data_IF_107839398868
#
_entry.id   IF_107839398868
#
_cell.length_a   1.000
_cell.length_b   1.000
_cell.length_c   1.000
_cell.angle_alpha   90.00
_cell.angle_beta   90.00
_cell.angle_gamma   90.00
#
_symmetry.space_group_name_H-M   'P 1'
#
loop_
_entity.id
_entity.type
_entity.pdbx_description
1 polymer ?
#
# COMPACT_ATOMS: atom_id res chain seq x y z
N UNK A 1 -19.76 -14.99 10.61
CA UNK A 1 -19.94 -15.55 9.39
C UNK A 1 -18.26 -14.33 8.65
N UNK A 2 -17.83 -14.79 8.21
CA UNK A 2 -16.83 -14.01 7.54
C UNK A 2 -17.65 -12.86 6.72
N UNK A 3 -16.97 -11.73 6.63
CA UNK A 3 -16.96 -10.50 5.70
C UNK A 3 -17.62 -10.96 4.56
N UNK A 4 -18.45 -10.48 4.18
CA UNK A 4 -18.22 -11.08 2.17
C UNK A 4 -17.52 -10.50 1.74
N UNK A 5 -16.60 -11.26 1.49
CA UNK A 5 -15.28 -11.12 0.99
C UNK A 5 -15.52 -10.21 -0.42
N UNK A 6 -15.11 -8.69 -0.50
CA UNK A 6 -14.82 -7.77 -1.27
C UNK A 6 -14.35 -8.35 -2.73
N UNK A 7 -14.58 -8.61 -3.49
CA UNK A 7 -14.63 -9.56 -4.09
C UNK A 7 -13.46 -8.74 -5.39
N UNK A 8 -13.46 -7.52 -5.36
CA UNK A 8 -11.86 -6.63 -6.30
C UNK A 8 -10.79 -7.33 -5.19
N UNK A 9 -10.59 -7.56 -3.92
CA UNK A 9 -9.49 -8.48 -3.65
C UNK A 9 -8.86 -9.40 -3.29
N UNK A 10 -9.95 -10.67 -3.68
CA UNK A 10 -9.37 -12.13 -4.22
C UNK A 10 -9.06 -11.94 -5.09
N UNK A 11 -9.24 -10.83 -6.22
CA UNK A 11 -8.74 -11.38 -7.28
C UNK A 11 -7.94 -10.21 -7.78
N UNK A 12 -7.81 -9.00 -7.33
CA UNK A 12 -6.86 -8.41 -7.64
C UNK A 12 -5.48 -8.44 -6.47
N UNK A 13 -5.47 -9.34 -6.31
CA UNK A 13 -4.01 -9.16 -5.47
C UNK A 13 -3.10 -10.41 -6.02
N UNK A 14 -2.20 -10.34 -5.55
CA UNK A 14 -0.66 -10.63 -6.20
C UNK A 14 -0.45 -12.01 -5.60
N UNK A 15 -0.41 -13.25 -6.19
CA UNK A 15 -0.33 -14.85 -5.67
C UNK A 15 0.76 -15.32 -6.89
N UNK A 16 1.11 -16.51 -5.72
CA UNK A 16 1.95 -17.54 -6.51
C UNK A 16 0.53 -18.86 -7.33
N UNK A 17 -0.29 -18.26 -7.04
CA UNK A 17 -1.59 -19.60 -7.56
C UNK A 17 -1.96 -19.57 -8.85
N UNK A 18 -2.88 -19.96 -9.53
CA UNK A 18 -3.36 -20.39 -10.50
C UNK A 18 -3.85 -19.69 -11.50
N UNK A 19 -4.18 -18.61 -10.70
CA UNK A 19 -5.30 -17.09 -11.24
C UNK A 19 -4.35 -16.10 -11.94
N UNK A 20 -4.88 -15.45 -13.04
CA UNK A 20 -4.52 -14.60 -14.10
C UNK A 20 -3.07 -14.79 -14.88
N UNK A 21 -2.58 -14.14 -15.28
CA UNK A 21 -1.20 -14.16 -16.07
C UNK A 21 -0.19 -14.13 -14.76
N UNK A 22 1.05 -15.09 -15.60
CA UNK A 22 2.77 -14.83 -14.63
C UNK A 22 3.06 -13.63 -15.42
N UNK A 23 3.50 -12.50 -14.88
CA UNK A 23 4.63 -11.82 -14.76
C UNK A 23 5.68 -12.18 -13.92
N UNK A 24 6.75 -12.18 -14.96
CA UNK A 24 8.48 -12.39 -14.33
C UNK A 24 8.77 -11.23 -13.77
N UNK A 25 9.04 -10.82 -12.44
CA UNK A 25 9.49 -9.51 -11.73
C UNK A 25 11.08 -9.85 -11.34
N UNK A 26 11.42 -8.71 -10.80
CA UNK A 26 13.28 -8.71 -10.17
C UNK A 26 12.98 -8.02 -9.20
N UNK A 27 13.50 -8.61 -8.33
CA UNK A 27 13.21 -8.13 -7.10
C UNK A 27 14.71 -8.79 -6.17
N UNK A 28 15.56 -7.58 -5.79
CA UNK A 28 16.91 -8.15 -5.10
C UNK A 28 17.32 -9.10 -6.02
N UNK A 29 18.01 -9.06 -7.28
CA UNK A 29 18.91 -9.78 -7.76
C UNK A 29 18.34 -10.74 -8.96
N UNK A 30 16.76 -11.32 -8.01
CA UNK A 30 16.17 -12.70 -8.90
C UNK A 30 15.28 -12.71 -9.19
N UNK A 31 14.98 -13.67 -9.61
CA UNK A 31 13.37 -13.80 -10.70
C UNK A 31 12.36 -14.01 -9.97
N UNK A 32 11.13 -13.54 -9.91
CA UNK A 32 10.24 -14.28 -9.29
C UNK A 32 8.84 -14.45 -10.25
N UNK A 33 8.39 -15.49 -10.76
CA UNK A 33 7.28 -15.89 -11.31
C UNK A 33 5.75 -15.26 -10.47
N UNK A 34 5.26 -14.14 -10.57
CA UNK A 34 3.69 -13.69 -10.04
C UNK A 34 2.91 -13.74 -11.18
N UNK A 35 1.86 -14.52 -9.91
CA UNK A 35 0.74 -14.43 -11.17
C UNK A 35 -0.37 -13.56 -10.42
N UNK A 36 -1.51 -12.64 -11.77
CA UNK A 36 -1.81 -11.75 -10.95
C UNK A 36 -2.67 -11.55 -12.21
N UNK A 37 -4.41 -10.49 -11.48
CA UNK A 37 -5.10 -10.28 -12.99
C UNK A 37 -4.84 -8.77 -13.12
N UNK A 38 -3.84 -8.46 -12.14
CA UNK A 38 -3.71 -6.41 -12.29
C UNK A 38 -3.28 -6.81 -13.64
N UNK A 39 -2.65 -5.14 -14.02
CA UNK A 39 -1.96 -4.83 -15.05
C UNK A 39 -0.85 -4.78 -14.81
N UNK A 40 0.25 -5.86 -16.11
CA UNK A 40 1.67 -5.57 -16.29
C UNK A 40 2.55 -4.67 -15.77
N UNK A 41 2.17 -3.50 -16.07
CA UNK A 41 2.76 -2.50 -15.73
C UNK A 41 3.02 -2.08 -14.20
N UNK A 42 1.91 -2.02 -14.19
CA UNK A 42 1.64 -2.08 -12.32
C UNK A 42 2.34 -2.94 -11.60
N UNK A 43 1.84 -4.52 -11.88
CA UNK A 43 2.64 -5.32 -11.28
C UNK A 43 4.36 -4.77 -11.09
N UNK A 44 5.22 -4.26 -12.51
CA UNK A 44 6.25 -4.02 -12.07
C UNK A 44 6.81 -2.74 -11.41
N UNK A 45 5.68 -1.95 -11.53
CA UNK A 45 6.00 -0.90 -10.28
C UNK A 45 6.11 -0.98 -9.07
N UNK A 46 4.90 -2.63 -8.52
CA UNK A 46 5.14 -2.59 -7.50
C UNK A 46 6.16 -3.21 -6.85
N UNK A 47 6.81 -3.87 -7.77
CA UNK A 47 8.16 -5.13 -7.49
C UNK A 47 9.26 -3.84 -8.08
N UNK A 48 9.41 -3.22 -8.68
CA UNK A 48 10.39 -1.92 -8.31
C UNK A 48 10.76 -1.34 -7.43
N UNK A 49 9.29 -0.75 -6.77
CA UNK A 49 9.28 -0.31 -5.18
C UNK A 49 9.61 -1.20 -4.37
N UNK A 50 9.00 -2.80 -4.04
CA UNK A 50 9.73 -3.41 -3.02
C UNK A 50 11.26 -3.97 -2.98
N UNK A 51 11.85 -3.48 -4.47
CA UNK A 51 13.28 -3.98 -4.91
C UNK A 51 14.20 -2.89 -4.40
N UNK A 52 13.69 -1.01 -4.45
CA UNK A 52 14.35 -0.24 -3.75
C UNK A 52 14.16 -0.63 -2.16
N UNK A 53 13.21 -0.67 -2.35
CA UNK A 53 12.78 -0.97 -0.38
C UNK A 53 14.12 -2.05 0.35
N UNK A 54 14.40 -3.11 -0.45
CA UNK A 54 15.13 -4.31 -0.18
C UNK A 54 16.45 -3.39 -0.40
N UNK A 55 16.85 -3.02 -1.50
CA UNK A 55 18.31 -2.56 -1.67
C UNK A 55 18.85 -1.49 -0.36
N UNK A 56 17.50 -0.60 -0.37
CA UNK A 56 17.71 0.35 1.23
C UNK A 56 17.90 -0.20 2.60
N UNK A 57 17.26 -1.84 2.62
CA UNK A 57 17.84 -2.21 3.92
C UNK A 57 18.91 -2.72 4.03
N UNK A 58 19.14 -3.14 2.59
CA UNK A 58 20.78 -3.91 2.90
C UNK A 58 21.63 -2.16 2.96
N UNK A 59 21.45 -1.68 2.39
CA UNK A 59 22.43 -0.34 2.95
C UNK A 59 22.33 0.05 3.85
N UNK A 60 21.65 -0.19 4.93
CA UNK A 60 22.25 0.25 6.30
C UNK A 60 21.93 -0.91 7.50
N UNK A 61 21.87 -2.02 6.93
CA UNK A 61 22.27 -3.65 7.64
C UNK A 61 22.85 -4.24 6.85
N UNK A 62 23.97 -4.20 7.54
CA UNK A 62 25.24 -5.19 6.81
C UNK A 62 24.57 -6.82 7.40
N UNK A 63 24.04 -7.27 6.35
CA UNK A 63 23.22 -8.58 6.01
C UNK A 63 23.54 -9.48 4.95
N UNK A 64 23.99 -10.25 5.00
CA UNK A 64 23.36 -11.03 3.57
C UNK A 64 22.07 -12.03 3.15
N UNK A 65 21.21 -12.23 4.48
CA UNK A 65 19.97 -13.05 4.62
C UNK A 65 19.12 -12.38 4.36
N UNK A 66 18.39 -12.48 2.95
CA UNK A 66 17.47 -12.29 1.94
C UNK A 66 16.32 -11.68 2.48
N UNK A 67 15.98 -12.87 3.50
CA UNK A 67 14.79 -13.10 4.34
C UNK A 67 14.88 -12.02 5.70
N UNK A 68 15.88 -11.57 5.81
CA UNK A 68 16.11 -10.57 6.95
C UNK A 68 15.77 -9.15 6.18
N UNK A 69 16.28 -8.91 4.57
CA UNK A 69 15.86 -7.83 4.14
C UNK A 69 14.86 -7.94 3.63
N UNK A 70 14.11 -8.95 3.28
CA UNK A 70 12.58 -8.84 2.87
C UNK A 70 11.78 -8.21 4.12
N UNK A 71 11.96 -8.76 5.71
CA UNK A 71 11.44 -8.66 6.57
C UNK A 71 11.46 -6.98 6.93
N UNK A 72 12.49 -6.56 6.55
CA UNK A 72 12.87 -4.95 7.15
C UNK A 72 12.44 -4.07 5.89
N UNK A 73 12.17 -4.54 4.96
CA UNK A 73 11.39 -4.10 3.77
C UNK A 73 10.42 -3.94 3.43
N UNK A 74 9.57 -5.17 4.19
CA UNK A 74 8.10 -4.90 4.73
C UNK A 74 7.62 -4.52 5.76
N UNK A 75 8.53 -4.35 6.64
CA UNK A 75 8.04 -3.29 8.10
C UNK A 75 8.31 -2.04 7.27
N UNK A 76 9.25 -1.56 6.75
CA UNK A 76 9.07 -0.04 6.27
C UNK A 76 8.35 0.31 5.10
N UNK A 77 7.20 -0.81 4.52
CA UNK A 77 6.35 -0.37 3.57
C UNK A 77 5.26 -0.29 4.22
N UNK A 78 5.23 -1.08 5.40
CA UNK A 78 4.15 -1.06 6.19
C UNK A 78 4.03 -0.01 7.08
N UNK A 79 4.96 0.43 7.80
CA UNK A 79 5.20 1.77 7.85
C UNK A 79 5.00 3.01 7.30
N UNK A 80 5.43 3.13 5.96
CA UNK A 80 4.87 4.03 5.11
C UNK A 80 3.51 3.97 4.87
N UNK A 81 2.75 3.19 5.06
CA UNK A 81 1.51 2.47 4.41
C UNK A 81 0.75 3.38 5.95
N UNK A 82 1.25 3.48 6.76
CA UNK A 82 0.10 3.63 8.22
C UNK A 82 0.57 5.06 8.05
N UNK A 83 1.70 5.58 7.86
CA UNK A 83 1.53 7.04 8.22
C UNK A 83 0.98 7.67 6.86
N UNK A 84 0.71 7.18 6.03
CA UNK A 84 -0.67 7.75 4.76
C UNK A 84 -1.82 7.46 5.38
N UNK A 85 -2.03 6.47 6.01
CA UNK A 85 -3.41 6.65 6.40
C UNK A 85 -3.42 7.61 7.47
N UNK A 86 -2.58 7.86 8.57
CA UNK A 86 -2.40 8.78 9.52
C UNK A 86 -2.73 9.89 8.81
N UNK A 87 -2.08 10.75 7.95
CA UNK A 87 -1.74 11.59 7.44
C UNK A 87 -3.63 12.08 6.52
N UNK A 88 -3.83 10.97 5.95
CA UNK A 88 -5.42 10.86 5.42
C UNK A 88 -6.31 11.07 6.50
N UNK A 89 -6.87 10.47 7.28
CA UNK A 89 -7.59 10.42 8.49
C UNK A 89 -7.54 12.07 9.33
N UNK A 90 -5.99 12.20 9.59
CA UNK A 90 -6.23 14.12 9.81
C UNK A 90 -6.77 15.58 8.57
N UNK A 91 -6.30 14.80 7.62
CA UNK A 91 -6.87 15.56 6.42
C UNK A 91 -8.44 15.43 6.27
N UNK A 92 -8.85 14.55 6.66
CA UNK A 92 -10.38 13.91 6.28
C UNK A 92 -10.98 15.03 8.01
N UNK A 93 -10.35 14.62 9.08
CA UNK A 93 -10.99 14.95 10.27
C UNK A 93 -11.00 16.62 10.26
N UNK A 94 -9.99 17.22 9.89
CA UNK A 94 -10.02 19.03 9.47
C UNK A 94 -10.87 19.33 8.60
N UNK A 95 -11.43 18.73 7.43
CA UNK A 95 -12.18 18.89 6.48
C UNK A 95 -13.63 19.01 7.17
N UNK A 96 -13.49 17.70 7.85
CA UNK A 96 -14.87 17.58 8.72
C UNK A 96 -15.10 18.94 9.72
N UNK A 97 -14.05 19.26 10.62
CA UNK A 97 -13.37 20.13 11.74
C UNK A 97 -14.73 21.59 10.60
N UNK A 98 -14.04 21.82 9.60
CA UNK A 98 -13.93 22.94 8.91
C UNK A 98 -15.41 23.25 8.39
N UNK A 99 -16.14 22.08 7.65
CA UNK A 99 -17.39 21.56 7.39
C UNK A 99 -18.33 22.36 8.32
N UNK A 100 -18.52 21.86 9.61
CA UNK A 100 -19.08 21.69 11.04
C UNK A 100 -18.92 22.75 10.91
N UNK A 101 -17.70 23.81 10.91
CA UNK A 101 -17.69 25.30 11.54
C UNK A 101 -18.84 26.54 10.55
N UNK A 102 -18.44 26.01 9.28
CA UNK A 102 -19.04 26.52 8.22
C UNK A 102 -20.63 26.09 8.17
N UNK A 103 -21.36 25.54 8.78
CA UNK A 103 -22.64 25.54 9.09
C UNK A 103 -23.30 26.11 10.12
N UNK A 104 -22.25 26.16 11.15
CA UNK A 104 -22.58 26.40 12.24
C UNK A 104 -22.60 28.18 11.82
N UNK A 105 -21.51 28.68 11.00
CA UNK A 105 -21.71 29.90 10.90
C UNK A 105 -23.20 30.69 9.91
N UNK A 106 -23.73 29.70 9.14
CA UNK A 106 -24.57 29.47 8.13
C UNK A 106 -25.78 29.96 8.88
N UNK A 107 -26.07 28.64 10.46
CA UNK A 107 -26.79 29.09 10.94
C UNK A 107 -27.45 29.96 11.79
N UNK A 108 -26.04 30.65 11.96
CA UNK A 108 -26.35 31.93 12.89
C UNK A 108 -27.21 33.12 11.99
N UNK A 109 -26.05 33.00 11.02
CA UNK A 109 -26.97 33.93 10.06
C UNK A 109 -27.96 33.93 9.85
N UNK A 110 -28.89 32.67 9.37
CA UNK A 110 -30.31 32.40 9.04
C UNK A 110 -31.14 32.61 10.01
N UNK A 111 -30.31 32.47 11.67
CA UNK A 111 -31.29 32.40 12.88
C UNK A 111 -31.59 34.04 13.10
N UNK A 112 -30.57 35.12 12.73
CA UNK A 112 -30.36 36.11 13.20
C UNK A 112 -31.45 36.84 12.90
#
# INVERSE_FOLDING_TARGET
MPPPDLPGRRHAGLNMSDTGNVISVEINGQRYPIRSTLDQEYVARLASYVDEKMRAAADSTPTGDSLRLAVLAALNVADELFRCRDVTRARTGALAERAGEIERLLDRLLMA
#
